data_IF_536913857881
#
_entry.id   IF_536913857881
#
_cell.length_a   1.000
_cell.length_b   1.000
_cell.length_c   1.000
_cell.angle_alpha   90.00
_cell.angle_beta   90.00
_cell.angle_gamma   90.00
#
_symmetry.space_group_name_H-M   'P 1'
#
loop_
_entity.id
_entity.type
_entity.pdbx_description
1 polymer ?
#
# COMPACT_ATOMS: atom_id res chain seq x y z
N UNK A 1 14.01 9.69 -36.59
CA UNK A 1 13.79 10.85 -34.83
C UNK A 1 14.40 10.43 -34.68
N UNK A 2 16.30 11.02 -34.23
CA UNK A 2 16.42 10.54 -32.75
C UNK A 2 16.96 12.28 -31.59
N UNK A 3 16.13 11.66 -30.58
CA UNK A 3 16.58 12.12 -29.40
C UNK A 3 17.08 11.14 -28.38
N UNK A 4 18.05 11.67 -27.50
CA UNK A 4 18.71 10.79 -26.77
C UNK A 4 18.77 11.39 -25.19
N UNK A 5 19.09 10.72 -24.21
CA UNK A 5 19.38 11.41 -23.08
C UNK A 5 20.45 10.45 -21.96
N UNK A 6 20.50 10.76 -20.72
CA UNK A 6 21.28 9.80 -19.69
C UNK A 6 23.13 10.54 -20.16
N UNK A 7 23.31 11.65 -20.86
CA UNK A 7 24.49 12.11 -20.68
C UNK A 7 24.60 12.81 -19.27
N UNK A 8 25.97 13.68 -19.02
CA UNK A 8 26.49 14.49 -17.85
C UNK A 8 25.78 15.75 -17.37
N UNK A 9 24.46 15.31 -15.94
CA UNK A 9 23.76 16.55 -15.98
C UNK A 9 24.19 17.75 -15.87
N UNK A 10 25.23 18.14 -16.35
CA UNK A 10 25.71 19.91 -16.38
C UNK A 10 25.20 20.40 -17.55
N UNK A 11 25.27 19.38 -18.71
CA UNK A 11 24.60 19.65 -20.18
C UNK A 11 23.09 20.61 -19.95
N UNK A 12 23.10 21.74 -20.96
CA UNK A 12 21.73 22.55 -20.92
C UNK A 12 20.21 21.34 -21.21
N UNK A 13 21.03 20.10 -22.00
CA UNK A 13 20.03 19.67 -22.90
C UNK A 13 19.55 18.41 -21.84
N UNK A 14 20.15 18.29 -20.89
CA UNK A 14 19.63 17.00 -19.97
C UNK A 14 18.98 17.64 -18.64
N UNK A 15 18.47 19.36 -18.61
CA UNK A 15 17.84 20.13 -16.92
C UNK A 15 16.32 20.07 -17.36
N UNK A 16 15.97 19.24 -16.35
CA UNK A 16 14.47 19.29 -16.59
C UNK A 16 13.79 20.64 -16.06
N UNK A 17 12.85 21.12 -16.64
CA UNK A 17 12.02 22.23 -15.63
C UNK A 17 11.23 22.11 -14.26
N UNK A 18 11.55 22.96 -13.63
CA UNK A 18 10.69 22.49 -12.13
C UNK A 18 9.64 23.71 -12.30
N UNK A 19 8.16 23.64 -11.84
CA UNK A 19 7.13 24.27 -11.54
C UNK A 19 6.46 24.38 -10.37
N UNK A 20 6.56 24.82 -9.99
CA UNK A 20 5.43 24.67 -8.88
C UNK A 20 4.65 26.11 -8.17
N UNK A 21 2.98 25.72 -7.65
CA UNK A 21 2.21 26.35 -7.54
C UNK A 21 1.43 25.96 -6.00
N UNK A 22 1.09 27.19 -5.16
CA UNK A 22 0.66 26.63 -3.94
C UNK A 22 0.53 27.64 -2.80
N UNK A 23 0.26 27.16 -2.08
CA UNK A 23 0.58 28.21 -0.74
C UNK A 23 1.86 28.28 0.01
N UNK A 24 2.41 27.15 0.23
CA UNK A 24 3.80 27.37 0.46
C UNK A 24 4.71 27.87 -0.07
N UNK A 25 4.44 28.27 -1.67
CA UNK A 25 5.58 28.32 -2.68
C UNK A 25 5.35 30.20 -2.61
N UNK A 26 6.87 30.69 -2.55
CA UNK A 26 6.40 32.04 -2.75
C UNK A 26 5.89 32.43 -4.49
N UNK A 27 5.24 33.38 -4.42
CA UNK A 27 4.32 33.71 -5.54
C UNK A 27 5.25 34.57 -6.44
N UNK A 28 5.36 34.51 -7.81
CA UNK A 28 6.15 35.51 -8.83
C UNK A 28 7.44 35.17 -8.41
N UNK A 29 8.21 33.92 -7.75
CA UNK A 29 9.47 33.72 -7.57
C UNK A 29 10.18 32.68 -8.77
N UNK A 30 11.45 33.27 -9.43
CA UNK A 30 11.95 32.87 -10.28
C UNK A 30 13.46 31.86 -9.72
N UNK A 31 13.64 30.75 -9.25
CA UNK A 31 15.21 30.48 -9.00
C UNK A 31 16.16 30.50 -10.26
N UNK A 32 17.20 30.26 -10.13
CA UNK A 32 18.19 30.13 -11.15
C UNK A 32 18.63 28.76 -12.08
N UNK A 33 18.65 27.67 -10.44
CA UNK A 33 19.08 26.17 -10.51
C UNK A 33 18.68 25.84 -9.46
N UNK A 34 18.22 24.32 -9.13
CA UNK A 34 18.44 23.79 -7.78
C UNK A 34 18.50 21.80 -8.63
N UNK A 35 19.15 21.21 -7.43
CA UNK A 35 19.32 19.86 -7.75
C UNK A 35 18.10 18.75 -7.59
N UNK A 36 17.68 17.82 -8.25
CA UNK A 36 16.38 17.36 -8.24
C UNK A 36 16.69 16.40 -6.52
N UNK A 37 17.87 16.07 -6.40
CA UNK A 37 17.74 15.72 -5.25
C UNK A 37 17.23 16.64 -3.79
N UNK A 38 17.03 17.53 -3.84
CA UNK A 38 16.77 18.86 -2.91
C UNK A 38 15.31 18.55 -2.88
N UNK A 39 14.52 17.66 -3.95
CA UNK A 39 12.72 17.73 -4.09
C UNK A 39 12.60 17.27 -3.23
N UNK A 40 13.15 15.87 -2.69
CA UNK A 40 12.68 15.04 -1.64
C UNK A 40 12.62 15.62 -0.27
N UNK A 41 13.55 16.35 0.46
CA UNK A 41 13.16 16.95 1.53
C UNK A 41 12.11 18.13 1.35
N UNK A 42 12.62 18.70 0.44
CA UNK A 42 11.34 20.09 0.12
C UNK A 42 9.93 19.09 0.19
N UNK A 43 9.45 18.18 -0.57
CA UNK A 43 7.83 17.86 -0.39
C UNK A 43 7.84 17.21 1.05
N UNK A 44 8.82 16.36 1.90
CA UNK A 44 8.47 16.04 3.03
C UNK A 44 8.16 17.53 3.92
N UNK A 45 8.94 18.51 3.89
CA UNK A 45 8.57 20.30 4.46
C UNK A 45 7.41 20.08 4.44
N UNK A 46 6.71 20.29 3.01
CA UNK A 46 5.44 20.67 2.16
C UNK A 46 4.19 19.46 3.24
N UNK A 47 4.64 18.54 3.24
CA UNK A 47 3.61 17.65 3.90
C UNK A 47 3.71 17.53 5.16
N UNK A 48 4.66 18.15 6.18
CA UNK A 48 4.59 18.20 7.42
C UNK A 48 5.11 16.88 7.52
N UNK A 49 6.05 15.54 7.12
CA UNK A 49 6.68 14.50 7.40
C UNK A 49 8.04 14.54 7.74
N UNK A 50 8.48 13.81 8.53
CA UNK A 50 10.31 13.94 8.99
C UNK A 50 10.57 13.34 7.76
N UNK A 51 11.74 13.38 6.82
CA UNK A 51 12.55 13.04 5.55
C UNK A 51 13.55 12.03 6.26
N UNK A 52 13.54 11.06 5.94
CA UNK A 52 14.45 10.26 5.87
C UNK A 52 15.67 10.24 5.49
N UNK A 53 16.82 9.43 5.58
CA UNK A 53 18.49 9.91 5.40
C UNK A 53 18.27 9.82 3.34
N UNK A 54 18.94 10.92 2.92
CA UNK A 54 18.95 11.13 1.68
C UNK A 54 19.88 12.48 1.62
N UNK A 55 20.42 12.73 -0.03
CA UNK A 55 21.44 13.49 -0.73
C UNK A 55 20.86 14.64 -0.52
N UNK A 56 19.64 15.29 -0.51
CA UNK A 56 19.17 16.44 -0.65
C UNK A 56 19.20 17.28 0.76
N UNK A 57 19.41 18.49 0.47
CA UNK A 57 19.24 19.72 1.35
C UNK A 57 17.91 20.57 1.46
N UNK A 58 17.20 20.92 2.22
CA UNK A 58 15.90 21.70 2.52
C UNK A 58 16.50 22.90 2.03
N UNK A 59 17.86 23.59 2.65
CA UNK A 59 18.23 24.54 2.93
C UNK A 59 18.76 24.94 1.62
N UNK A 60 19.00 24.26 0.52
CA UNK A 60 19.16 24.38 -0.75
C UNK A 60 18.32 25.19 -1.71
N UNK A 61 17.04 24.90 -1.14
CA UNK A 61 15.80 25.25 -2.02
C UNK A 61 14.44 25.71 -0.86
N UNK A 62 14.61 26.51 0.06
CA UNK A 62 14.03 27.04 1.53
C UNK A 62 13.24 28.75 0.50
N UNK A 63 14.46 28.74 -0.46
CA UNK A 63 13.95 30.60 -0.82
C UNK A 63 12.83 29.91 -1.58
N UNK A 64 12.53 29.19 -2.22
CA UNK A 64 11.50 28.39 -2.84
C UNK A 64 9.71 28.83 -1.81
N UNK A 65 10.16 28.56 -0.77
CA UNK A 65 9.24 28.78 0.40
C UNK A 65 8.84 30.10 0.45
N UNK A 66 7.39 30.28 1.52
CA UNK A 66 6.91 31.47 2.05
C UNK A 66 7.67 31.37 3.05
N UNK A 67 8.11 32.99 3.20
CA UNK A 67 8.99 33.10 4.73
C UNK A 67 7.57 32.84 5.57
N UNK A 68 7.92 31.99 6.35
CA UNK A 68 7.04 32.02 7.90
C UNK A 68 7.12 32.95 8.63
N UNK A 69 5.97 33.51 8.54
CA UNK A 69 6.14 35.11 9.69
C UNK A 69 6.97 34.31 10.74
N UNK A 70 8.32 35.25 11.14
CA UNK A 70 8.80 34.45 12.96
C UNK A 70 7.61 34.40 14.17
N UNK A 71 7.72 33.17 13.76
CA UNK A 71 6.97 32.89 14.95
C UNK A 71 7.92 32.68 16.48
N UNK A 72 7.95 33.89 17.18
CA UNK A 72 8.56 33.90 18.46
C UNK A 72 6.99 32.83 19.11
N UNK A 73 7.22 31.93 19.29
CA UNK A 73 6.53 30.83 20.06
C UNK A 73 6.58 29.01 19.44
N UNK A 74 7.77 28.41 20.54
CA UNK A 74 7.68 26.89 19.80
C UNK A 74 6.00 26.83 20.19
N UNK A 75 5.59 26.26 19.04
CA UNK A 75 3.90 25.50 19.55
C UNK A 75 4.78 23.87 19.85
N UNK A 76 4.61 23.57 20.99
CA UNK A 76 4.33 22.22 21.26
C UNK A 76 3.87 21.50 20.28
N UNK A 77 4.20 21.06 19.36
CA UNK A 77 3.60 19.76 18.79
C UNK A 77 2.88 18.85 19.73
N UNK A 78 1.37 18.77 19.91
CA UNK A 78 0.77 17.94 21.23
C UNK A 78 1.66 16.12 20.19
N UNK A 79 2.80 16.15 20.92
CA UNK A 79 3.19 14.41 20.26
C UNK A 79 1.95 13.53 21.22
N UNK A 80 0.54 13.62 20.93
CA UNK A 80 0.02 12.68 20.76
C UNK A 80 0.10 11.16 20.49
N UNK A 81 1.41 10.88 21.25
CA UNK A 81 1.26 9.44 21.03
C UNK A 81 -0.34 8.54 21.71
N UNK A 82 -0.98 8.83 20.73
CA UNK A 82 -1.97 8.33 20.89
C UNK A 82 -1.94 6.49 20.37
N UNK A 83 -2.05 5.73 21.47
CA UNK A 83 -1.90 4.24 20.98
C UNK A 83 -3.29 4.28 19.67
N UNK A 84 -3.04 4.17 18.87
CA UNK A 84 -4.39 4.38 17.64
C UNK A 84 -3.95 2.69 17.91
N UNK A 85 -5.62 2.33 17.99
CA UNK A 85 -5.71 0.86 18.04
C UNK A 85 -5.95 0.52 16.69
N UNK A 86 -5.87 1.35 15.53
CA UNK A 86 -6.37 1.27 13.99
C UNK A 86 -5.03 0.09 13.70
N UNK A 87 -4.42 -0.20 13.61
CA UNK A 87 -3.36 -1.64 13.33
C UNK A 87 -4.22 -2.58 14.10
N UNK A 88 -4.06 -2.79 15.60
CA UNK A 88 -4.92 -3.88 16.09
C UNK A 88 -5.92 -4.43 15.58
N UNK A 89 -7.03 -3.36 15.75
CA UNK A 89 -8.15 -3.51 14.96
C UNK A 89 -8.28 -4.26 13.92
N UNK A 90 -7.40 -3.36 12.73
CA UNK A 90 -7.24 -4.06 11.10
C UNK A 90 -6.38 -5.50 10.61
N UNK A 91 -5.51 -5.78 11.93
CA UNK A 91 -5.36 -7.13 12.19
C UNK A 91 -6.27 -8.03 12.69
N UNK A 92 -6.66 -7.99 13.17
CA UNK A 92 -8.22 -9.03 13.67
C UNK A 92 -9.44 -8.99 12.45
N UNK A 93 -9.53 -7.66 12.01
CA UNK A 93 -10.49 -7.79 11.28
C UNK A 93 -9.93 -8.31 9.71
N UNK A 94 -9.11 -8.35 9.55
CA UNK A 94 -8.12 -9.34 8.16
C UNK A 94 -7.58 -10.51 8.74
N UNK A 95 -7.65 -10.94 9.71
CA UNK A 95 -7.71 -12.21 10.03
C UNK A 95 -9.08 -13.28 10.10
N UNK A 96 -10.20 -12.35 10.50
CA UNK A 96 -11.56 -13.11 10.41
C UNK A 96 -11.79 -13.28 8.75
N UNK A 97 -11.28 -12.29 8.31
CA UNK A 97 -12.02 -12.13 6.28
C UNK A 97 -11.21 -13.71 5.88
N UNK A 98 -9.79 -13.67 6.56
CA UNK A 98 -9.05 -14.40 5.61
C UNK A 98 -9.51 -16.28 6.08
N UNK A 99 -10.08 -16.14 7.52
CA UNK A 99 -10.46 -17.39 7.97
C UNK A 99 -12.00 -17.43 7.38
N UNK A 100 -12.48 -16.38 7.18
CA UNK A 100 -14.10 -16.57 7.56
C UNK A 100 -13.86 -17.00 5.23
N UNK A 101 -13.13 -16.62 5.11
CA UNK A 101 -12.68 -16.91 3.36
C UNK A 101 -12.28 -18.65 3.07
N UNK A 102 -11.04 -18.90 4.05
CA UNK A 102 -10.77 -20.09 3.98
C UNK A 102 -11.85 -21.25 3.84
N UNK A 103 -12.55 -21.37 5.30
CA UNK A 103 -13.73 -22.12 5.62
C UNK A 103 -14.79 -21.97 4.50
N UNK A 104 -15.33 -20.50 4.22
CA UNK A 104 -15.85 -20.67 2.96
C UNK A 104 -15.62 -21.60 1.48
N UNK A 105 -14.23 -21.43 1.04
CA UNK A 105 -14.04 -22.24 0.11
C UNK A 105 -13.98 -23.11 0.14
N UNK A 106 -12.99 -23.74 1.41
CA UNK A 106 -12.71 -25.42 1.61
C UNK A 106 -14.29 -26.30 1.61
N UNK A 107 -15.49 -25.88 2.17
CA UNK A 107 -16.82 -25.99 2.11
C UNK A 107 -17.19 -26.89 1.11
N UNK A 108 -17.18 -25.01 0.13
CA UNK A 108 -17.68 -25.35 -0.99
C UNK A 108 -16.31 -26.33 -2.01
N UNK A 109 -15.83 -26.66 -1.92
CA UNK A 109 -14.78 -27.40 -2.64
C UNK A 109 -14.99 -29.22 -2.20
N UNK A 110 -15.28 -29.18 -0.99
CA UNK A 110 -15.54 -30.18 -0.32
C UNK A 110 -16.92 -30.76 -0.66
N UNK A 111 -18.01 -29.88 -0.84
CA UNK A 111 -19.32 -30.37 -0.90
C UNK A 111 -19.14 -30.74 -2.55
N UNK A 112 -18.31 -29.86 -3.51
CA UNK A 112 -18.10 -29.99 -4.60
C UNK A 112 -17.41 -31.75 -5.04
N UNK A 113 -16.62 -31.80 -4.32
CA UNK A 113 -15.82 -32.64 -4.42
C UNK A 113 -16.28 -33.66 -3.86
N UNK A 114 -17.21 -34.01 -3.07
CA UNK A 114 -18.06 -35.38 -2.21
C UNK A 114 -18.64 -35.79 -3.59
N UNK A 115 -18.32 -37.52 -3.61
CA UNK A 115 -18.76 -38.39 -4.70
C UNK A 115 -20.04 -38.51 -4.22
N UNK A 116 -21.36 -38.21 -4.73
CA UNK A 116 -22.93 -39.20 -4.86
C UNK A 116 -22.38 -40.44 -4.70
N UNK A 117 -22.38 -40.71 -3.04
CA UNK A 117 -22.33 -42.35 -2.82
C UNK A 117 -23.61 -42.68 -2.98
N UNK A 118 -24.29 -42.71 -4.38
CA UNK A 118 -24.73 -44.30 -5.20
C UNK A 118 -25.21 -45.55 -4.31
N UNK A 119 -26.08 -45.75 -3.51
CA UNK A 119 -26.91 -46.32 -2.93
C UNK A 119 -26.21 -47.77 -2.41
N UNK A 120 -25.77 -48.21 -1.22
CA UNK A 120 -25.32 -49.05 -0.59
C UNK A 120 -25.96 -50.38 -1.09
N UNK A 121 -25.42 -51.27 -1.81
CA UNK A 121 -26.05 -52.10 -1.75
C UNK A 121 -26.50 -53.21 -0.89
N UNK A 122 -28.18 -53.15 -1.17
CA UNK A 122 -28.93 -54.07 -0.03
C UNK A 122 -29.39 -55.47 -1.12
N UNK A 123 -28.84 -55.96 -1.87
CA UNK A 123 -29.46 -57.34 -2.16
C UNK A 123 -28.25 -57.90 -2.40
N UNK A 124 -26.95 -58.32 -1.30
CA UNK A 124 -26.19 -59.41 -1.82
C UNK A 124 -26.36 -59.86 -0.30
N UNK A 125 -27.35 -60.18 -0.27
CA UNK A 125 -27.38 -61.23 1.59
C UNK A 125 -29.30 -61.95 1.79
N UNK A 126 -29.72 -61.76 0.49
CA UNK A 126 -30.56 -62.90 0.05
C UNK A 126 -29.99 -64.22 0.52
N UNK A 127 -30.10 -65.41 1.00
CA UNK A 127 -29.46 -66.62 1.53
C UNK A 127 -30.77 -67.07 0.69
N UNK A 128 -29.31 -68.43 -0.08
CA UNK A 128 -29.90 -69.60 -0.90
C UNK A 128 -30.23 -70.74 -0.32
N UNK A 129 -31.65 -70.62 0.42
CA UNK A 129 -32.53 -71.80 1.00
C UNK A 129 -34.05 -71.90 0.86
N UNK A 130 -34.79 -71.25 -0.27
CA UNK A 130 -35.78 -71.88 -0.61
C UNK A 130 -35.72 -72.18 -1.83
N UNK A 131 -34.78 -73.11 -2.24
CA UNK A 131 -34.71 -74.14 -3.48
C UNK A 131 -35.08 -75.81 -2.94
N UNK A 132 -34.86 -76.04 -1.75
CA UNK A 132 -35.31 -77.35 -1.10
C UNK A 132 -36.37 -77.71 -0.27
N UNK A 133 -37.82 -76.76 -0.71
CA UNK A 133 -38.94 -76.93 0.12
C UNK A 133 -40.12 -77.09 -1.00
N UNK A 134 -39.81 -77.47 -2.37
CA UNK A 134 -41.27 -77.83 -3.02
C UNK A 134 -40.38 -79.03 -3.72
N UNK A 135 -39.80 -80.69 -4.00
CA UNK A 135 -40.63 -81.46 -4.14
C UNK A 135 -40.20 -82.92 -3.06
#
# INVERSE_FOLDING_TARGET
MLGNHGFDNTLRSMQPVFVARGPAFRQNYIKTSMRSVDLYPLMCHILSTPPLPNNGSLLNVQDLLYPEPTAATPSPSPRVHEHSYAPVVGSFLGVAMVLGFLFFYIRQVTIKQLPSLKHRSREMSQPLLQEDLHL
#
